data_IF_241216415146
#
_entry.id   IF_241216415146
#
_cell.length_a   1.000
_cell.length_b   1.000
_cell.length_c   1.000
_cell.angle_alpha   90.00
_cell.angle_beta   90.00
_cell.angle_gamma   90.00
#
_symmetry.space_group_name_H-M   'P 1'
#
loop_
_entity.id
_entity.type
_entity.pdbx_description
1 polymer ?
#
# COMPACT_ATOMS: atom_id res chain seq x y z
N UNK A 1 -65.25 -31.22 23.63
CA UNK A 1 -64.78 -32.33 22.51
C UNK A 1 -64.80 -30.72 21.99
N UNK A 2 -63.27 -30.56 21.47
CA UNK A 2 -62.51 -29.30 20.77
C UNK A 2 -62.90 -28.47 20.26
N UNK A 3 -62.57 -27.33 19.72
CA UNK A 3 -62.27 -26.31 18.59
C UNK A 3 -61.27 -25.31 18.70
N UNK A 4 -60.05 -25.24 18.90
CA UNK A 4 -59.25 -24.20 18.61
C UNK A 4 -58.99 -23.86 17.00
N UNK A 5 -59.29 -22.49 16.80
CA UNK A 5 -58.58 -21.47 15.74
C UNK A 5 -58.95 -20.09 16.05
N UNK A 6 -57.86 -19.39 16.19
CA UNK A 6 -57.34 -17.93 16.34
C UNK A 6 -57.53 -17.48 14.96
N UNK A 7 -57.59 -15.84 15.30
CA UNK A 7 -57.74 -15.42 14.31
C UNK A 7 -56.91 -15.48 12.78
N UNK A 8 -57.69 -15.44 11.51
CA UNK A 8 -57.23 -14.75 10.38
C UNK A 8 -57.14 -12.93 10.31
N UNK A 9 -56.54 -12.12 10.80
CA UNK A 9 -56.52 -10.92 10.09
C UNK A 9 -55.14 -10.63 9.49
N UNK A 10 -55.40 -10.49 7.55
CA UNK A 10 -54.10 -10.32 6.37
C UNK A 10 -54.15 -9.20 6.48
N UNK A 11 -53.47 -8.27 6.73
CA UNK A 11 -52.39 -7.01 5.99
C UNK A 11 -52.15 -7.33 4.73
N UNK A 12 -52.05 -6.61 3.99
CA UNK A 12 -52.63 -6.59 2.63
C UNK A 12 -51.03 -5.81 2.66
N UNK A 13 -49.43 -5.70 1.81
CA UNK A 13 -48.76 -5.30 1.82
C UNK A 13 -48.33 -5.02 0.17
N UNK A 14 -47.95 -3.96 -0.45
CA UNK A 14 -47.87 -3.80 -1.20
C UNK A 14 -46.28 -3.71 -2.09
N UNK A 15 -46.48 -4.30 -3.30
CA UNK A 15 -45.44 -4.39 -3.89
C UNK A 15 -44.43 -3.28 -4.70
N UNK A 16 -43.50 -3.35 -4.21
CA UNK A 16 -42.06 -2.44 -4.14
C UNK A 16 -40.83 -2.60 -4.34
N UNK A 17 -40.26 -3.64 -5.02
CA UNK A 17 -39.41 -3.62 -5.75
C UNK A 17 -38.00 -4.54 -4.58
N UNK A 18 -38.23 -4.99 -3.62
CA UNK A 18 -37.36 -5.22 -2.16
C UNK A 18 -37.49 -7.24 -2.60
N UNK A 19 -36.52 -7.29 -3.50
CA UNK A 19 -36.16 -8.53 -3.40
C UNK A 19 -36.14 -9.25 -2.20
N UNK A 20 -37.00 -10.02 -1.40
CA UNK A 20 -36.96 -10.84 -0.29
C UNK A 20 -35.94 -11.47 -0.50
N UNK A 21 -34.84 -11.48 0.59
CA UNK A 21 -33.67 -12.60 0.40
C UNK A 21 -34.02 -13.55 1.32
N UNK A 22 -34.34 -14.70 1.21
CA UNK A 22 -34.80 -16.09 1.60
C UNK A 22 -33.84 -16.47 2.17
N UNK A 23 -33.97 -17.22 3.56
CA UNK A 23 -32.36 -17.74 3.73
C UNK A 23 -32.59 -19.29 3.53
N UNK A 24 -31.83 -19.45 2.73
CA UNK A 24 -31.35 -20.66 2.49
C UNK A 24 -29.95 -20.60 3.04
N UNK A 25 -29.41 -21.54 3.51
CA UNK A 25 -29.00 -22.08 4.42
C UNK A 25 -27.74 -22.43 5.52
N UNK A 26 -26.94 -21.72 4.40
CA UNK A 26 -25.43 -21.39 4.59
C UNK A 26 -24.44 -20.55 4.55
N UNK A 27 -25.08 -19.17 4.47
CA UNK A 27 -24.79 -17.70 4.20
C UNK A 27 -24.68 -17.12 5.76
N UNK A 28 -23.36 -17.02 6.72
CA UNK A 28 -23.36 -16.20 7.57
C UNK A 28 -22.84 -14.80 7.02
N UNK A 29 -23.07 -13.44 7.72
CA UNK A 29 -22.93 -12.82 8.05
C UNK A 29 -21.10 -12.19 7.57
N UNK A 30 -20.88 -11.97 6.03
CA UNK A 30 -19.38 -11.57 5.79
C UNK A 30 -19.46 -10.04 6.36
N UNK A 31 -18.53 -9.74 7.08
CA UNK A 31 -17.47 -8.33 7.23
C UNK A 31 -16.87 -8.27 6.50
N UNK A 32 -17.26 -7.14 6.10
CA UNK A 32 -15.82 -6.70 4.92
C UNK A 32 -15.43 -5.58 6.21
N UNK A 33 -13.71 -5.20 6.22
CA UNK A 33 -12.99 -4.64 6.74
C UNK A 33 -11.88 -3.50 5.85
N UNK A 34 -12.17 -3.98 4.55
CA UNK A 34 -11.44 -2.96 3.71
C UNK A 34 -11.11 -2.17 3.96
N UNK A 35 -9.66 -1.61 3.75
CA UNK A 35 -9.24 -0.05 3.61
C UNK A 35 -8.37 0.47 3.09
N UNK A 36 -8.11 1.42 2.46
CA UNK A 36 -6.56 1.89 1.91
C UNK A 36 -5.59 2.10 2.73
N UNK A 37 -4.31 1.58 3.04
CA UNK A 37 -3.36 2.16 4.23
C UNK A 37 -2.27 3.47 4.25
N UNK A 38 -1.88 3.39 2.39
CA UNK A 38 -1.04 4.17 2.02
C UNK A 38 -1.55 5.34 0.79
N UNK A 39 -0.64 5.75 0.35
CA UNK A 39 -1.03 6.28 -0.38
C UNK A 39 0.66 7.21 -1.40
N UNK A 40 0.17 7.44 -2.75
CA UNK A 40 1.62 8.06 -2.85
C UNK A 40 1.40 9.05 -4.64
N UNK A 41 1.77 10.46 -4.18
CA UNK A 41 2.01 11.51 -5.86
C UNK A 41 3.14 10.77 -6.77
N UNK A 42 2.21 10.18 -7.77
CA UNK A 42 3.19 9.68 -8.70
C UNK A 42 3.02 11.15 -10.14
N UNK A 43 3.77 11.43 -10.51
CA UNK A 43 4.30 12.18 -11.67
C UNK A 43 5.12 11.56 -12.34
N UNK A 44 4.28 11.14 -14.05
CA UNK A 44 5.00 10.31 -14.98
C UNK A 44 6.15 11.26 -15.33
N UNK A 45 6.75 10.47 -15.83
CA UNK A 45 7.57 10.76 -17.62
C UNK A 45 7.19 11.26 -18.42
N UNK A 46 7.10 12.67 -18.86
CA UNK A 46 6.94 13.22 -20.21
C UNK A 46 6.51 12.06 -21.56
N UNK A 47 5.88 11.13 -21.71
CA UNK A 47 6.49 10.43 -23.05
C UNK A 47 5.87 10.74 -23.88
N UNK A 48 6.56 10.36 -25.54
CA UNK A 48 6.25 10.32 -26.74
C UNK A 48 4.19 10.48 -27.16
N UNK A 49 3.84 9.73 -26.38
CA UNK A 49 2.35 8.76 -26.46
C UNK A 49 1.27 9.38 -25.64
N UNK A 50 2.00 10.58 -24.35
CA UNK A 50 1.33 10.90 -23.36
C UNK A 50 1.62 12.43 -23.19
N UNK A 51 1.87 12.84 -23.96
CA UNK A 51 2.20 14.86 -23.77
C UNK A 51 1.52 15.33 -22.73
N UNK A 52 0.83 15.17 -22.07
CA UNK A 52 0.01 15.37 -20.94
C UNK A 52 -0.08 14.40 -19.89
N UNK A 53 0.79 14.06 -19.00
CA UNK A 53 0.87 13.43 -17.72
C UNK A 53 0.03 13.87 -16.47
N UNK A 54 -1.08 13.63 -17.06
CA UNK A 54 -1.93 14.10 -15.61
C UNK A 54 -1.28 13.16 -14.27
N UNK A 55 -1.80 13.93 -13.22
CA UNK A 55 -1.35 13.66 -11.81
C UNK A 55 -1.87 12.08 -11.61
N UNK A 56 -1.15 11.31 -11.06
CA UNK A 56 -1.66 9.48 -10.79
C UNK A 56 -1.15 9.71 -9.32
N UNK A 57 -2.22 8.87 -9.08
CA UNK A 57 -2.39 8.71 -7.24
C UNK A 57 -2.08 6.98 -7.23
N UNK A 58 -0.92 6.46 -6.50
CA UNK A 58 -0.53 5.17 -6.06
C UNK A 58 -1.44 5.09 -4.96
N UNK A 59 -1.72 3.73 -4.65
CA UNK A 59 -2.45 3.58 -3.28
C UNK A 59 -1.97 1.95 -2.76
N UNK A 60 -2.06 1.57 -1.46
CA UNK A 60 -2.24 0.46 -1.10
C UNK A 60 -3.49 -0.07 -0.65
N UNK A 61 -4.41 -0.59 -1.21
CA UNK A 61 -5.22 -1.07 -0.47
C UNK A 61 -5.50 -2.57 0.08
N UNK A 62 -6.10 -2.70 1.14
CA UNK A 62 -6.36 -4.00 2.12
C UNK A 62 -7.50 -4.76 2.27
N UNK A 63 -8.24 -5.68 1.56
CA UNK A 63 -9.30 -6.44 1.53
C UNK A 63 -9.21 -7.47 2.41
N UNK A 64 -10.11 -7.47 3.57
CA UNK A 64 -10.33 -8.23 4.86
C UNK A 64 -11.77 -9.04 4.77
N UNK A 65 -11.80 -9.66 4.54
CA UNK A 65 -13.56 -10.30 4.86
C UNK A 65 -13.36 -11.54 5.40
N UNK A 66 -13.98 -11.57 6.76
CA UNK A 66 -14.18 -12.53 7.55
C UNK A 66 -15.35 -13.16 7.87
N UNK A 67 -15.82 -14.58 7.67
CA UNK A 67 -16.96 -15.21 7.70
C UNK A 67 -17.30 -15.42 9.26
N UNK A 68 -18.48 -14.79 10.19
CA UNK A 68 -18.96 -15.17 11.33
C UNK A 68 -18.93 -16.45 11.74
N UNK A 69 -18.55 -17.17 12.45
CA UNK A 69 -18.79 -18.92 12.80
C UNK A 69 -20.31 -19.37 13.36
N UNK A 70 -21.13 -19.43 11.81
CA UNK A 70 -22.49 -20.52 12.70
C UNK A 70 -21.54 -21.95 12.58
N UNK A 71 -21.90 -22.84 13.14
CA UNK A 71 -21.40 -24.27 13.12
C UNK A 71 -21.49 -24.55 12.04
N UNK A 72 -20.19 -25.11 11.65
CA UNK A 72 -19.80 -25.88 9.86
C UNK A 72 -19.75 -24.76 9.24
N UNK A 73 -18.24 -25.56 8.58
CA UNK A 73 -17.62 -24.07 7.77
C UNK A 73 -16.81 -24.87 6.34
N UNK A 74 -16.80 -24.45 4.95
CA UNK A 74 -15.98 -24.68 4.21
C UNK A 74 -15.01 -23.86 3.54
N UNK A 75 -13.91 -24.02 2.41
CA UNK A 75 -12.73 -23.55 2.63
C UNK A 75 -12.98 -22.88 1.24
N UNK A 76 -11.80 -22.14 1.43
CA UNK A 76 -10.99 -21.88 0.35
C UNK A 76 -9.35 -20.67 0.76
N UNK A 77 -9.15 -21.69 2.40
CA UNK A 77 -7.48 -21.77 1.62
C UNK A 77 -7.43 -23.20 2.75
N UNK A 78 -6.39 -24.38 2.29
CA UNK A 78 -6.02 -25.34 2.29
C UNK A 78 -6.40 -26.09 3.69
N UNK A 79 -6.46 -25.47 4.71
CA UNK A 79 -6.51 -25.67 6.12
C UNK A 79 -8.36 -25.47 6.58
N UNK A 80 -8.47 -26.55 7.52
CA UNK A 80 -9.91 -25.60 7.40
C UNK A 80 -9.90 -25.68 9.30
N UNK A 81 -10.33 -23.82 9.90
CA UNK A 81 -10.48 -23.61 11.09
C UNK A 81 -11.75 -23.07 11.33
N UNK A 82 -11.98 -22.46 12.44
CA UNK A 82 -13.63 -22.14 12.65
C UNK A 82 -14.07 -20.92 12.11
N UNK A 83 -13.54 -20.35 11.08
CA UNK A 83 -13.48 -19.14 10.21
C UNK A 83 -13.26 -18.96 8.99
N UNK A 84 -13.44 -18.53 7.85
CA UNK A 84 -13.32 -18.52 6.56
C UNK A 84 -12.73 -16.77 6.47
N UNK A 85 -11.61 -17.15 6.46
CA UNK A 85 -10.98 -15.38 6.40
C UNK A 85 -10.18 -15.36 4.82
N UNK A 86 -10.57 -14.74 4.38
CA UNK A 86 -10.16 -13.78 3.16
C UNK A 86 -9.25 -12.41 3.15
N UNK A 87 -7.40 -12.67 2.93
CA UNK A 87 -6.95 -11.48 3.01
C UNK A 87 -6.19 -10.71 2.05
N UNK A 88 -6.00 -9.87 1.45
CA UNK A 88 -5.13 -9.45 -0.04
C UNK A 88 -4.98 -8.37 0.25
N UNK A 89 -3.70 -7.83 -0.05
CA UNK A 89 -3.07 -6.45 -0.40
C UNK A 89 -3.04 -6.41 -1.75
N UNK A 90 -2.95 -5.30 -1.90
CA UNK A 90 -2.37 -5.00 -3.70
C UNK A 90 -1.90 -3.37 -3.36
N UNK A 91 -1.22 -2.92 -4.42
CA UNK A 91 -1.15 -1.37 -4.77
C UNK A 91 -1.85 -1.82 -6.08
N UNK A 92 -2.07 -0.14 -6.26
CA UNK A 92 -3.44 0.31 -7.05
C UNK A 92 -2.94 1.41 -7.58
N UNK A 93 -3.45 1.89 -8.63
CA UNK A 93 -3.07 3.35 -9.28
C UNK A 93 -4.25 3.85 -10.16
N UNK A 94 -4.76 5.55 -8.98
CA UNK A 94 -5.71 6.09 -9.91
C UNK A 94 -5.17 6.82 -11.03
N UNK A 95 -6.44 6.90 -12.38
CA UNK A 95 -6.04 7.78 -13.23
C UNK A 95 -7.33 8.11 -13.38
N UNK A 96 -7.07 9.40 -13.99
CA UNK A 96 -8.49 10.53 -14.29
C UNK A 96 -8.30 10.47 -15.97
N UNK A 97 -9.96 9.63 -16.28
CA UNK A 97 -9.72 10.15 -17.45
C UNK A 97 -10.13 11.50 -18.12
N UNK A 98 -10.40 12.13 -19.58
CA UNK A 98 -10.33 13.11 -19.79
C UNK A 98 -11.83 13.89 -19.39
N UNK A 99 -12.87 13.06 -19.41
CA UNK A 99 -14.33 13.55 -18.84
C UNK A 99 -13.99 13.66 -16.83
N UNK A 100 -12.59 12.94 -16.40
CA UNK A 100 -12.65 13.12 -14.80
C UNK A 100 -12.90 11.91 -13.99
N UNK A 101 -13.24 11.26 -15.26
CA UNK A 101 -14.11 9.43 -14.56
C UNK A 101 -12.46 8.89 -13.69
N UNK A 102 -12.79 8.81 -12.59
CA UNK A 102 -11.80 7.94 -12.41
C UNK A 102 -11.39 6.44 -12.16
N UNK A 103 -10.31 6.26 -13.15
CA UNK A 103 -10.15 4.61 -13.59
C UNK A 103 -8.69 4.46 -12.46
N UNK A 104 -9.69 2.96 -11.93
CA UNK A 104 -8.60 2.47 -10.72
C UNK A 104 -8.25 0.93 -11.65
N UNK A 105 -6.59 0.62 -11.28
CA UNK A 105 -5.65 0.09 -12.07
C UNK A 105 -4.68 -0.78 -11.06
N UNK A 106 -5.13 -1.88 -11.32
CA UNK A 106 -4.46 -2.93 -9.86
C UNK A 106 -2.91 -3.14 -10.43
N UNK A 107 -1.61 -2.64 -10.11
CA UNK A 107 -0.89 -2.61 -10.46
C UNK A 107 -0.06 -4.25 -9.67
N UNK A 108 0.10 -4.47 -8.95
CA UNK A 108 0.72 -5.57 -7.69
C UNK A 108 0.22 -6.07 -6.79
N UNK A 109 0.07 -7.25 -6.94
CA UNK A 109 -0.60 -7.96 -5.35
C UNK A 109 0.61 -8.52 -4.75
N UNK A 110 0.67 -7.83 -3.37
CA UNK A 110 1.90 -8.12 -1.86
C UNK A 110 1.28 -9.39 -1.64
N UNK A 111 2.52 -10.48 -1.41
CA UNK A 111 2.08 -11.71 -1.03
C UNK A 111 2.30 -11.63 0.81
N UNK A 112 2.07 -12.95 0.89
CA UNK A 112 2.21 -13.21 2.62
C UNK A 112 1.75 -11.90 3.92
N UNK A 113 0.56 -11.59 3.46
CA UNK A 113 -0.08 -10.89 3.86
C UNK A 113 -1.14 -11.29 5.33
N UNK A 114 -1.02 -11.48 6.61
CA UNK A 114 -1.87 -12.24 7.23
C UNK A 114 -1.79 -11.23 8.55
N UNK A 115 -2.82 -10.82 8.93
CA UNK A 115 -3.28 -9.53 9.96
C UNK A 115 -4.13 -10.69 11.13
N UNK A 116 -4.80 -11.50 10.44
CA UNK A 116 -5.61 -12.17 11.78
C UNK A 116 -6.93 -11.78 12.51
N UNK A 117 -7.12 -10.59 11.67
CA UNK A 117 -7.86 -9.67 12.40
C UNK A 117 -7.59 -8.89 13.66
N UNK A 118 -6.22 -8.65 13.56
CA UNK A 118 -6.40 -8.47 15.42
C UNK A 118 -5.84 -6.68 14.90
N UNK A 119 -5.39 -6.39 14.20
CA UNK A 119 -5.01 -4.87 13.76
C UNK A 119 -4.81 -4.69 12.12
N UNK A 120 -4.94 -3.70 11.98
CA UNK A 120 -4.87 -3.10 10.39
C UNK A 120 -3.48 -3.01 9.81
N UNK A 121 -3.12 -3.75 9.05
CA UNK A 121 -1.18 -4.00 8.63
C UNK A 121 -0.69 -2.51 8.19
N UNK A 122 0.77 -2.20 8.89
CA UNK A 122 1.21 -0.88 8.69
C UNK A 122 1.96 -1.17 7.36
N UNK A 123 1.19 -0.76 6.47
CA UNK A 123 1.75 -1.21 4.82
C UNK A 123 2.37 0.76 4.54
N UNK A 124 3.24 0.44 3.69
CA UNK A 124 3.77 1.61 3.02
C UNK A 124 4.26 1.82 1.69
N UNK A 125 4.28 2.67 1.02
CA UNK A 125 4.57 2.82 -0.47
C UNK A 125 5.94 3.69 -0.77
N UNK A 126 6.96 3.44 -0.90
CA UNK A 126 7.70 5.13 -1.61
C UNK A 126 7.81 4.43 -2.74
N UNK A 127 8.14 5.78 -3.38
CA UNK A 127 8.49 6.07 -4.89
C UNK A 127 9.54 6.96 -4.63
N UNK A 128 10.41 7.02 -5.87
CA UNK A 128 11.46 8.40 -6.22
C UNK A 128 10.90 9.87 -5.56
N UNK A 129 11.34 10.64 -5.15
CA UNK A 129 10.78 12.31 -4.73
C UNK A 129 10.77 12.65 -6.43
N UNK A 130 9.91 13.44 -6.53
CA UNK A 130 9.94 13.85 -7.71
C UNK A 130 10.71 15.62 -7.90
N UNK A 131 11.45 15.49 -8.60
CA UNK A 131 12.39 16.40 -8.77
C UNK A 131 11.84 17.51 -10.02
N UNK A 132 12.18 19.22 -9.84
CA UNK A 132 12.37 20.06 -10.69
C UNK A 132 13.66 20.11 -11.97
N UNK A 133 12.56 19.91 -13.22
CA UNK A 133 13.57 19.28 -14.51
C UNK A 133 13.09 20.93 -15.19
N UNK A 134 13.90 21.20 -16.29
CA UNK A 134 13.45 21.99 -17.56
C UNK A 134 13.21 20.98 -18.38
N UNK A 135 12.32 21.32 -19.09
CA UNK A 135 11.77 20.82 -20.30
C UNK A 135 11.02 21.79 -21.21
N UNK A 136 11.52 21.50 -22.81
CA UNK A 136 11.62 22.98 -23.50
C UNK A 136 11.84 24.20 -23.07
N UNK A 137 11.99 24.64 -22.07
CA UNK A 137 12.23 25.82 -21.44
C UNK A 137 11.10 26.01 -20.14
N UNK A 138 10.37 25.22 -20.47
CA UNK A 138 9.59 25.42 -18.86
C UNK A 138 9.65 24.29 -17.69
N UNK A 139 9.48 24.71 -16.93
CA UNK A 139 9.74 24.15 -15.46
C UNK A 139 8.59 23.05 -14.82
N UNK A 140 8.86 21.64 -15.43
CA UNK A 140 7.74 21.09 -14.53
C UNK A 140 8.55 20.15 -13.29
N UNK A 141 7.78 19.25 -13.03
CA UNK A 141 8.24 18.20 -11.35
C UNK A 141 7.51 16.74 -12.17
N UNK A 142 8.38 15.89 -11.84
CA UNK A 142 8.57 15.23 -12.23
C UNK A 142 9.29 13.71 -11.59
N UNK A 143 9.14 12.79 -11.29
CA UNK A 143 9.90 11.18 -10.68
C UNK A 143 10.60 11.32 -11.55
N UNK A 144 11.79 11.38 -11.45
CA UNK A 144 13.10 10.32 -12.51
C UNK A 144 12.84 8.97 -12.83
N UNK A 145 12.24 8.52 -11.51
CA UNK A 145 12.01 6.86 -11.86
C UNK A 145 10.55 6.32 -11.60
N UNK A 146 10.03 5.02 -12.53
CA UNK A 146 8.89 4.69 -12.40
C UNK A 146 8.48 3.77 -11.23
N UNK A 147 10.14 3.39 -10.80
CA UNK A 147 10.23 2.05 -9.68
C UNK A 147 9.23 2.58 -8.36
N UNK A 148 8.90 1.81 -7.47
CA UNK A 148 8.15 1.84 -6.41
C UNK A 148 8.67 0.53 -5.65
N UNK A 149 8.37 0.86 -4.22
CA UNK A 149 8.74 -0.34 -3.33
C UNK A 149 7.63 -0.43 -2.10
N UNK A 150 7.32 -1.32 -2.09
CA UNK A 150 6.14 -1.22 -0.94
C UNK A 150 6.74 -2.22 0.18
N UNK A 151 6.48 -1.82 1.76
CA UNK A 151 6.85 -2.72 2.84
C UNK A 151 5.72 -2.84 3.87
N UNK A 152 5.76 -3.56 4.69
CA UNK A 152 5.27 -3.93 5.72
C UNK A 152 6.05 -3.97 6.97
N UNK A 153 5.30 -2.67 7.74
CA UNK A 153 5.96 -2.96 9.65
C UNK A 153 6.16 -3.89 9.95
N UNK A 154 7.40 -4.21 10.23
CA UNK A 154 7.89 -5.45 10.91
C UNK A 154 7.58 -7.11 10.17
N UNK A 155 7.52 -6.66 8.76
CA UNK A 155 7.64 -7.57 7.77
C UNK A 155 8.40 -7.17 6.64
N UNK A 156 8.33 -7.77 5.23
CA UNK A 156 8.71 -7.76 4.38
C UNK A 156 9.29 -6.58 3.42
N UNK A 157 10.14 -6.35 2.65
CA UNK A 157 10.34 -5.25 1.76
C UNK A 157 10.18 -5.64 0.57
N UNK A 158 9.38 -5.40 -0.35
CA UNK A 158 9.45 -5.63 -2.24
C UNK A 158 9.35 -4.44 -2.85
N UNK A 159 9.46 -4.50 -4.26
CA UNK A 159 9.66 -4.23 -5.69
C UNK A 159 9.66 -4.60 -6.66
N UNK A 160 10.84 -4.23 -7.50
CA UNK A 160 10.57 -4.48 -8.76
C UNK A 160 9.41 -4.16 -9.87
N UNK A 161 8.38 -3.28 -9.40
CA UNK A 161 7.51 -2.66 -10.48
C UNK A 161 7.51 -1.64 -10.31
N UNK A 162 6.72 -0.84 -11.41
CA UNK A 162 6.77 0.29 -11.79
C UNK A 162 5.54 0.85 -12.07
N UNK A 163 5.03 2.33 -11.80
CA UNK A 163 4.20 3.01 -11.65
C UNK A 163 4.03 3.46 -13.23
N UNK A 164 5.03 3.32 -13.66
CA UNK A 164 4.93 3.97 -15.47
C UNK A 164 4.41 2.92 -16.44
N UNK A 165 3.24 3.13 -16.23
CA UNK A 165 2.30 2.17 -16.66
C UNK A 165 1.50 2.97 -18.21
N UNK A 166 1.71 2.94 -19.46
CA UNK A 166 0.65 3.48 -20.19
C UNK A 166 -0.34 3.54 -20.12
N UNK A 167 -1.60 4.88 -20.45
CA UNK A 167 -2.79 5.08 -20.11
C UNK A 167 -3.74 4.25 -21.38
N UNK A 168 -3.10 3.46 -22.12
CA UNK A 168 -3.71 2.56 -22.71
C UNK A 168 -4.15 1.43 -22.46
N UNK A 169 -3.44 0.95 -21.31
CA UNK A 169 -3.55 -0.38 -20.77
C UNK A 169 -4.55 -0.58 -19.81
N UNK A 170 -5.39 -1.72 -19.90
CA UNK A 170 -6.64 -1.65 -19.13
C UNK A 170 -6.25 -2.94 -18.08
N UNK A 171 -5.16 -3.58 -18.18
CA UNK A 171 -4.50 -4.73 -17.13
C UNK A 171 -3.08 -4.53 -17.31
N UNK A 172 -2.23 -4.56 -16.11
CA UNK A 172 -1.29 -4.47 -15.87
C UNK A 172 -0.14 -5.38 -14.60
N UNK A 173 -0.90 -6.30 -14.32
CA UNK A 173 -0.04 -6.79 -13.01
C UNK A 173 0.81 -6.98 -13.42
N UNK A 174 1.65 -6.91 -12.42
CA UNK A 174 3.14 -7.06 -12.24
C UNK A 174 3.19 -8.00 -11.04
N UNK A 175 4.57 -8.80 -11.08
CA UNK A 175 4.96 -9.40 -10.22
C UNK A 175 6.17 -8.61 -9.32
N UNK A 176 5.72 -8.63 -8.05
CA UNK A 176 6.77 -7.81 -7.02
C UNK A 176 7.85 -8.82 -7.36
N UNK A 177 8.90 -8.28 -6.72
CA UNK A 177 10.55 -9.17 -6.30
C UNK A 177 10.47 -8.94 -4.47
N UNK A 178 10.41 -10.07 -4.06
CA UNK A 178 11.10 -9.81 -2.81
C UNK A 178 12.58 -9.23 -2.63
N UNK A 179 12.34 -7.77 -2.07
CA UNK A 179 13.79 -7.32 -1.99
C UNK A 179 15.01 -7.80 -0.72
N UNK A 180 14.09 -7.45 0.44
CA UNK A 180 14.48 -8.21 1.82
C UNK A 180 13.24 -8.78 2.37
N UNK A 181 13.80 -9.92 3.25
CA UNK A 181 12.51 -11.47 3.88
C UNK A 181 13.80 -10.82 5.20
N UNK A 182 12.99 -9.70 5.83
CA UNK A 182 13.49 -9.08 7.10
C UNK A 182 12.56 -8.28 8.08
N UNK A 183 12.60 -8.07 9.01
CA UNK A 183 11.42 -6.60 9.80
C UNK A 183 11.72 -5.67 9.53
N UNK A 184 11.11 -4.84 8.51
CA UNK A 184 11.07 -3.51 8.15
C UNK A 184 11.13 -2.71 8.92
N UNK A 185 11.15 -1.96 9.38
CA UNK A 185 10.52 -0.77 9.82
C UNK A 185 10.36 0.83 8.93
N UNK A 186 11.22 1.12 8.04
CA UNK A 186 11.19 2.19 7.15
C UNK A 186 11.67 1.91 6.40
N UNK A 187 11.45 2.39 5.07
CA UNK A 187 12.31 2.17 3.95
C UNK A 187 11.95 3.52 2.91
N UNK A 188 13.04 3.42 2.20
CA UNK A 188 13.17 4.44 0.59
C UNK A 188 13.71 4.15 -0.52
N UNK A 189 13.24 4.80 -1.24
CA UNK A 189 14.08 4.76 -2.42
C UNK A 189 14.57 5.75 -3.35
N UNK A 190 15.53 6.06 -3.75
CA UNK A 190 16.58 6.56 -4.31
C UNK A 190 15.79 7.55 -5.57
N UNK A 191 16.38 9.04 -5.73
CA UNK A 191 15.85 9.23 -6.86
C UNK A 191 16.00 9.18 -8.20
N UNK A 192 16.62 7.88 -8.33
CA UNK A 192 16.79 7.09 -9.46
C UNK A 192 16.19 5.98 -9.69
N UNK A 193 15.70 5.35 -8.11
CA UNK A 193 15.31 4.31 -8.84
C UNK A 193 15.94 2.77 -8.21
N UNK A 194 17.06 3.31 -8.76
CA UNK A 194 18.63 2.23 -8.77
C UNK A 194 18.10 1.39 -6.68
N UNK A 195 18.34 2.31 -6.35
CA UNK A 195 18.96 2.38 -4.67
C UNK A 195 17.30 2.39 -3.62
N UNK A 196 17.53 1.23 -2.78
CA UNK A 196 16.43 1.90 -1.73
C UNK A 196 17.19 1.49 -0.37
N UNK A 197 16.95 2.06 0.69
CA UNK A 197 17.63 2.02 2.02
C UNK A 197 16.21 1.40 2.63
N UNK A 198 16.77 1.01 3.88
CA UNK A 198 15.91 0.53 4.35
C UNK A 198 16.15 0.33 6.19
N UNK A 199 15.59 0.36 7.25
CA UNK A 199 16.04 0.11 8.36
C UNK A 199 15.13 -0.78 8.96
N UNK A 200 16.27 -2.01 9.24
CA UNK A 200 15.37 -3.34 9.82
C UNK A 200 15.02 -3.21 11.61
N UNK A 201 14.00 -3.69 12.24
CA UNK A 201 13.77 -3.72 13.44
C UNK A 201 14.99 -4.04 14.37
N UNK A 202 16.04 -4.33 14.10
CA UNK A 202 17.10 -4.55 14.97
C UNK A 202 17.83 -3.15 14.85
N UNK A 203 17.45 -2.04 14.03
CA UNK A 203 18.26 -0.95 14.26
C UNK A 203 19.20 -0.50 13.41
N UNK A 204 19.40 -1.81 12.16
CA UNK A 204 20.06 -2.11 11.35
C UNK A 204 20.01 -0.95 10.04
N UNK A 205 20.82 -0.47 9.49
CA UNK A 205 20.37 0.50 8.49
C UNK A 205 21.53 -0.19 7.06
N UNK A 206 20.01 -0.29 6.36
CA UNK A 206 20.77 -1.55 4.75
C UNK A 206 20.58 -0.60 3.73
N UNK A 207 21.35 -0.84 2.87
CA UNK A 207 21.36 -0.10 1.51
C UNK A 207 21.11 -1.26 0.14
N UNK A 208 20.58 -1.50 -0.74
CA UNK A 208 20.73 -2.75 -1.37
C UNK A 208 19.89 -1.62 -3.12
N UNK A 209 20.71 -2.74 -3.95
CA UNK A 209 19.87 -2.37 -5.36
C UNK A 209 18.92 -2.90 -5.85
N UNK A 210 17.77 -2.40 -6.23
CA UNK A 210 16.53 -2.88 -6.90
C UNK A 210 16.77 -3.30 -8.06
N UNK A 211 17.64 -3.31 -9.13
CA UNK A 211 17.95 -4.41 -9.92
C UNK A 211 18.05 -5.88 -9.91
N UNK A 212 19.09 -5.64 -8.79
CA UNK A 212 20.41 -6.67 -8.72
C UNK A 212 19.85 -7.55 -7.49
N UNK A 213 18.80 -7.11 -6.31
CA UNK A 213 17.92 -7.98 -5.74
C UNK A 213 18.48 -9.26 -4.44
N UNK A 214 19.69 -9.16 -3.51
CA UNK A 214 19.48 -10.68 -2.47
C UNK A 214 20.43 -9.95 -1.43
N UNK A 215 21.83 -9.45 -1.84
CA UNK A 215 22.50 -9.05 -1.04
C UNK A 215 22.53 -7.36 -1.01
N UNK A 216 22.51 -6.73 1.04
CA UNK A 216 22.80 -5.38 0.70
C UNK A 216 24.04 -4.95 0.63
N UNK A 217 24.39 -3.82 -0.04
CA UNK A 217 26.01 -3.63 -0.43
C UNK A 217 26.52 -2.88 0.87
N UNK A 218 25.57 -2.04 1.64
CA UNK A 218 26.17 -2.22 2.75
C UNK A 218 25.56 -2.19 3.71
N UNK A 219 25.61 -2.18 5.02
CA UNK A 219 24.89 -2.52 6.69
C UNK A 219 25.51 -1.47 7.63
N UNK A 220 25.08 -0.77 7.94
CA UNK A 220 24.94 -0.22 9.45
C UNK A 220 24.66 0.06 10.87
N UNK A 221 25.10 -0.11 11.42
CA UNK A 221 24.06 -0.82 13.10
C UNK A 221 24.21 0.72 13.53
N UNK A 222 23.10 1.14 13.79
CA UNK A 222 22.63 2.77 14.04
C UNK A 222 22.69 2.68 15.90
N UNK A 223 22.15 1.71 15.99
CA UNK A 223 22.05 1.52 17.76
C UNK A 223 23.74 1.20 18.36
N UNK A 224 24.15 1.07 17.83
CA UNK A 224 26.06 0.62 18.02
C UNK A 224 26.71 2.06 18.13
N UNK A 225 26.24 3.00 17.18
CA UNK A 225 26.94 4.25 16.77
C UNK A 225 26.06 5.55 17.77
N UNK A 226 24.63 5.37 17.77
CA UNK A 226 24.27 6.15 18.49
C UNK A 226 23.52 6.05 20.07
N UNK A 227 23.75 4.95 20.68
CA UNK A 227 23.04 4.40 21.38
C UNK A 227 22.03 3.71 21.44
N UNK A 228 20.53 3.26 22.17
CA UNK A 228 19.70 3.12 21.71
C UNK A 228 18.42 3.95 21.66
N UNK A 229 18.24 3.57 20.18
CA UNK A 229 16.98 4.80 19.67
C UNK A 229 16.04 3.99 18.45
N UNK A 230 15.20 4.56 18.36
CA UNK A 230 13.99 4.73 17.43
C UNK A 230 14.14 5.33 15.73
N UNK A 231 14.55 4.06 15.32
CA UNK A 231 14.28 5.10 13.53
C UNK A 231 13.28 4.62 12.77
N UNK A 232 12.53 6.53 12.74
CA UNK A 232 11.03 6.70 12.86
C UNK A 232 10.86 6.93 10.89
N UNK A 233 11.86 7.12 10.23
CA UNK A 233 11.57 7.97 9.36
C UNK A 233 12.85 8.00 8.21
N UNK A 234 12.99 7.46 7.19
CA UNK A 234 13.78 7.83 6.43
C UNK A 234 13.55 8.46 5.29
N UNK A 235 14.80 8.85 4.51
CA UNK A 235 14.51 9.86 2.98
C UNK A 235 15.90 9.89 2.52
N UNK A 236 15.99 9.83 1.02
CA UNK A 236 17.10 10.46 0.08
C UNK A 236 16.83 11.96 -0.11
N UNK A 237 17.89 13.02 0.07
CA UNK A 237 18.04 13.95 -0.60
C UNK A 237 17.68 13.94 -1.54
N UNK A 238 17.07 15.30 -2.27
CA UNK A 238 17.04 15.39 -3.52
C UNK A 238 18.10 15.68 -4.38
N UNK A 239 18.99 15.21 -4.88
CA UNK A 239 19.76 15.55 -6.20
C UNK A 239 21.14 14.29 -6.82
N UNK A 240 21.69 14.09 -6.91
CA UNK A 240 22.81 13.11 -8.27
C UNK A 240 23.89 12.45 -6.90
N UNK A 241 23.69 13.10 -6.01
CA UNK A 241 24.56 12.75 -5.03
C UNK A 241 23.69 12.76 -3.41
N UNK A 242 22.79 12.00 -3.53
CA UNK A 242 22.38 12.54 -2.36
C UNK A 242 22.51 11.89 -0.89
N UNK A 243 22.44 12.37 0.21
CA UNK A 243 23.28 11.73 1.01
C UNK A 243 21.78 11.12 2.13
N UNK A 244 21.41 10.19 2.59
CA UNK A 244 20.40 9.75 3.58
C UNK A 244 20.06 10.33 4.55
N UNK A 245 18.87 10.94 4.90
CA UNK A 245 18.12 11.44 5.96
C UNK A 245 17.41 10.87 6.88
N UNK A 246 17.40 10.34 8.53
CA UNK A 246 17.27 9.35 9.35
C UNK A 246 16.69 9.77 10.05
N UNK A 247 14.82 10.11 10.33
CA UNK A 247 14.19 10.81 11.53
C UNK A 247 14.34 9.84 12.99
N UNK A 248 14.95 9.94 14.07
CA UNK A 248 15.45 9.19 15.21
C UNK A 248 14.20 9.62 16.16
N UNK A 249 14.00 8.53 16.79
CA UNK A 249 12.81 8.86 18.02
C UNK A 249 14.32 8.28 19.53
N UNK A 250 14.79 9.36 20.54
CA UNK A 250 15.08 9.01 20.94
C UNK A 250 14.33 9.48 22.52
N UNK A 251 14.15 8.70 23.24
CA UNK A 251 13.31 8.74 24.38
C UNK A 251 11.94 9.75 24.23
N UNK A 252 11.95 10.98 23.99
CA UNK A 252 10.86 12.02 23.61
C UNK A 252 11.20 12.62 22.47
N UNK A 253 12.79 12.75 22.51
CA UNK A 253 12.89 13.65 21.57
C UNK A 253 13.21 13.50 19.88
N UNK A 254 12.89 13.91 18.97
CA UNK A 254 13.10 13.58 17.99
C UNK A 254 13.96 14.85 17.32
N UNK A 255 15.46 14.05 16.28
CA UNK A 255 16.78 13.71 15.64
C UNK A 255 16.30 13.86 14.55
N UNK A 256 17.26 14.43 14.03
CA UNK A 256 17.80 13.86 12.30
C UNK A 256 18.88 13.77 12.25
N UNK A 257 19.36 12.96 11.91
CA UNK A 257 21.18 12.49 11.33
C UNK A 257 21.08 12.60 9.46
N UNK A 258 22.04 12.71 8.55
CA UNK A 258 22.66 12.25 7.61
C UNK A 258 23.57 11.58 7.54
N UNK A 259 23.81 10.59 6.52
CA UNK A 259 24.54 9.70 6.50
C UNK A 259 24.93 9.81 4.86
N UNK A 260 26.17 9.75 4.63
CA UNK A 260 26.99 9.76 3.97
C UNK A 260 27.23 8.39 3.05
N UNK A 261 26.63 8.25 2.07
CA UNK A 261 26.44 6.91 1.08
C UNK A 261 27.96 6.48 1.02
N UNK A 262 28.56 7.05 0.75
CA UNK A 262 30.09 6.49 0.22
C UNK A 262 31.47 6.13 1.70
N UNK A 263 31.15 7.35 2.27
CA UNK A 263 31.88 7.17 3.74
C UNK A 263 31.12 6.17 4.42
N UNK A 264 30.30 5.99 4.31
CA UNK A 264 29.18 5.54 5.68
C UNK A 264 29.36 6.32 7.13
N UNK A 265 30.13 7.42 7.13
CA UNK A 265 30.05 8.13 8.18
C UNK A 265 28.80 9.14 8.57
N UNK A 266 28.15 8.77 9.91
CA UNK A 266 27.20 9.55 10.61
C UNK A 266 27.32 11.18 10.93
N UNK A 267 26.80 12.33 10.33
CA UNK A 267 26.53 13.75 10.46
C UNK A 267 25.63 13.96 11.66
N UNK A 268 25.49 14.12 12.15
CA UNK A 268 24.46 15.38 12.87
C UNK A 268 24.08 16.33 11.35
N UNK A 269 22.48 16.37 11.49
CA UNK A 269 22.36 17.02 10.27
C UNK A 269 21.77 18.55 10.75
N UNK A 270 21.54 19.05 10.02
CA UNK A 270 21.53 20.63 10.40
C UNK A 270 20.18 21.11 10.06
N UNK A 271 19.06 19.79 9.66
CA UNK A 271 18.15 20.13 8.85
C UNK A 271 16.57 19.99 10.05
N UNK A 272 15.92 20.95 10.15
CA UNK A 272 14.86 20.16 10.69
C UNK A 272 13.65 18.88 10.64
N UNK A 273 13.76 18.16 12.00
CA UNK A 273 12.68 17.48 12.01
C UNK A 273 11.61 17.03 10.80
N UNK A 274 10.82 18.18 10.54
CA UNK A 274 9.64 18.14 9.67
C UNK A 274 9.76 17.81 8.21
N UNK A 275 11.32 18.00 7.74
CA UNK A 275 11.51 17.70 6.73
C UNK A 275 11.17 16.20 6.14
N UNK A 276 11.47 15.48 7.07
CA UNK A 276 11.65 13.71 6.99
C UNK A 276 10.09 13.57 6.77
N UNK A 277 8.80 13.18 5.34
CA UNK A 277 7.81 13.11 5.79
C UNK A 277 7.59 11.84 5.81
N UNK A 278 6.50 11.15 6.39
CA UNK A 278 6.19 9.81 6.09
C UNK A 278 5.87 9.11 4.81
N UNK A 279 6.61 8.29 3.68
CA UNK A 279 6.30 7.96 3.36
C UNK A 279 4.86 7.27 2.82
N UNK A 280 3.64 7.92 2.09
CA UNK A 280 2.36 6.66 2.45
C UNK A 280 1.21 7.78 2.53
N UNK A 281 1.56 8.69 3.80
CA UNK A 281 0.05 9.36 4.16
C UNK A 281 -0.35 10.96 3.57
N UNK A 282 0.25 11.24 2.42
CA UNK A 282 -0.13 12.79 2.15
C UNK A 282 -1.40 12.96 1.62
N UNK A 283 -2.06 11.80 0.86
CA UNK A 283 -3.21 11.91 0.36
C UNK A 283 -4.36 10.97 0.41
N UNK A 284 -4.35 10.23 2.00
CA UNK A 284 -5.03 9.33 1.95
C UNK A 284 -6.47 9.38 2.21
N UNK A 285 -6.86 10.52 3.03
CA UNK A 285 -8.49 11.01 3.23
C UNK A 285 -8.86 11.22 1.78
N UNK A 286 -8.28 11.78 0.63
CA UNK A 286 -8.76 11.86 -0.99
C UNK A 286 -8.96 10.70 -1.23
N UNK A 287 -8.13 9.55 -1.14
CA UNK A 287 -7.86 8.58 -1.88
C UNK A 287 -9.39 7.95 -1.30
N UNK A 288 -9.45 7.89 0.17
CA UNK A 288 -10.53 7.12 0.65
C UNK A 288 -12.04 7.69 -0.02
N UNK A 289 -12.18 9.04 0.25
CA UNK A 289 -13.16 9.93 -0.63
C UNK A 289 -13.64 9.46 -2.20
N UNK A 290 -12.63 9.42 -2.91
CA UNK A 290 -12.48 8.84 -3.73
C UNK A 290 -12.93 7.46 -4.05
N UNK A 291 -12.29 6.62 -3.44
CA UNK A 291 -12.64 5.07 -3.70
C UNK A 291 -13.84 4.73 -2.80
N UNK A 292 -14.52 5.63 -2.13
CA UNK A 292 -15.14 5.56 -1.78
C UNK A 292 -16.79 4.84 -2.86
N UNK A 293 -16.67 5.93 -3.87
CA UNK A 293 -17.60 5.98 -4.79
C UNK A 293 -17.38 4.49 -5.67
N UNK A 294 -16.34 3.95 -5.67
CA UNK A 294 -16.02 3.37 -7.20
C UNK A 294 -16.53 1.45 -6.17
N UNK A 295 -16.93 1.01 -7.74
CA UNK A 295 -18.30 -0.33 -7.38
C UNK A 295 -17.31 -1.35 -6.48
N UNK A 296 -17.72 -2.53 -6.02
CA UNK A 296 -17.13 -3.26 -5.62
C UNK A 296 -16.45 -4.45 -6.87
N UNK A 297 -16.70 -4.42 -8.03
CA UNK A 297 -16.58 -5.02 -9.01
C UNK A 297 -15.56 -4.76 -9.64
N UNK A 298 -15.19 -3.16 -9.46
CA UNK A 298 -14.23 -2.77 -10.45
C UNK A 298 -12.61 -2.97 -9.55
N UNK A 299 -12.87 -3.26 -8.26
CA UNK A 299 -11.74 -3.87 -7.25
C UNK A 299 -11.49 -5.59 -8.34
N UNK A 300 -10.45 -5.79 -8.91
CA UNK A 300 -10.24 -7.41 -9.57
C UNK A 300 -10.26 -8.30 -8.62
N UNK A 301 -10.67 -8.14 -6.77
CA UNK A 301 -10.94 -9.12 -6.12
C UNK A 301 -11.96 -9.85 -6.20
N UNK A 302 -12.26 -11.06 -6.12
CA UNK A 302 -13.49 -12.10 -6.19
C UNK A 302 -14.43 -10.92 -5.67
N UNK A 303 -15.26 -10.96 -6.19
CA UNK A 303 -16.74 -10.72 -4.91
C UNK A 303 -16.90 -11.61 -4.01
N UNK A 304 -17.25 -11.29 -3.21
CA UNK A 304 -17.63 -12.43 -2.20
C UNK A 304 -18.90 -13.42 -2.64
N UNK A 305 -19.67 -12.82 -3.42
CA UNK A 305 -20.66 -13.99 -3.81
C UNK A 305 -20.19 -15.13 -5.10
N UNK A 306 -18.88 -14.87 -5.25
CA UNK A 306 -18.26 -15.86 -6.03
C UNK A 306 -17.70 -16.98 -5.43
N UNK A 307 -18.08 -17.37 -4.43
CA UNK A 307 -17.81 -18.60 -3.74
C UNK A 307 -18.53 -20.05 -4.14
N UNK A 308 -19.84 -19.35 -5.18
CA UNK A 308 -20.37 -20.56 -5.95
C UNK A 308 -20.19 -20.66 -6.97
N UNK A 309 -19.04 -21.79 -7.85
CA UNK A 309 -18.84 -22.44 -8.50
C UNK A 309 -18.51 -23.85 -7.79
#
# INVERSE_FOLDING_TARGET
MGNWKICRIGLLLLLCGCRAVYPDRDVGPVVDASQNLASARYHPVIRPDSPFPGERLAFIRHFYYATRPTQWAILASGEGGPSTQFEEMAVYMIRFDPDGTPNVLRLVRIPGVRTDGVTSPRAHIAIAAPSAVVLDGHPAIRNTSGTAVVYLEDGPLYGGFSLDVPDTLVDVEQTPRLLADTRVRVAALSFDGAKVAYVEASGTLRLLDTAIGATPEKALDISALLGPVTVTGIQWEPGPSPGLLLRIERGCNIEVYRVEQESGDFGVSTLPSGLIREPGSELLSAINEITHSISASIWLVPSPTGFDR
#
